data_IF_898764762045
#
_entry.id   IF_898764762045
#
_cell.length_a   1.000
_cell.length_b   1.000
_cell.length_c   1.000
_cell.angle_alpha   90.00
_cell.angle_beta   90.00
_cell.angle_gamma   90.00
#
_symmetry.space_group_name_H-M   'P 1'
#
loop_
_entity.id
_entity.type
_entity.pdbx_description
1 polymer ?
#
# COMPACT_ATOMS: atom_id res chain seq x y z
N UNK A 1 21.03 -14.37 15.79
CA UNK A 1 20.01 -12.48 16.14
C UNK A 1 20.06 -12.05 14.15
N UNK A 2 18.89 -12.42 14.08
CA UNK A 2 18.71 -12.39 12.40
C UNK A 2 18.79 -10.77 12.54
N UNK A 3 19.71 -9.74 11.58
CA UNK A 3 19.98 -8.49 11.44
C UNK A 3 19.36 -8.15 10.48
N UNK A 4 18.82 -6.98 10.72
CA UNK A 4 17.73 -6.27 9.32
C UNK A 4 18.59 -5.34 8.42
N UNK A 5 19.41 -6.00 8.06
CA UNK A 5 20.40 -5.25 6.67
C UNK A 5 20.40 -5.76 5.22
N UNK A 6 19.33 -6.57 5.14
CA UNK A 6 19.32 -7.35 3.50
C UNK A 6 18.20 -6.99 3.10
N UNK A 7 17.59 -5.74 3.65
CA UNK A 7 15.94 -5.22 2.66
C UNK A 7 16.32 -4.09 1.74
N UNK A 8 17.28 -5.36 1.10
CA UNK A 8 17.74 -4.36 -0.17
C UNK A 8 17.05 -4.99 -1.94
N UNK A 9 17.83 -4.80 -2.86
CA UNK A 9 16.81 -5.13 -4.27
C UNK A 9 17.36 -6.66 -4.58
N UNK A 10 17.60 -7.48 -3.64
CA UNK A 10 18.11 -8.90 -4.27
C UNK A 10 16.84 -9.97 -3.67
N UNK A 11 15.75 -9.63 -2.77
CA UNK A 11 14.55 -10.45 -2.90
C UNK A 11 13.59 -10.76 -3.79
N UNK A 12 13.61 -9.84 -5.20
CA UNK A 12 12.91 -10.23 -5.72
C UNK A 12 11.11 -9.91 -5.61
N UNK A 13 11.24 -8.73 -4.37
CA UNK A 13 9.91 -8.50 -4.27
C UNK A 13 9.64 -7.38 -4.33
N UNK A 14 8.77 -7.30 -5.43
CA UNK A 14 8.07 -5.21 -5.56
C UNK A 14 6.62 -5.70 -5.02
N UNK A 15 7.05 -4.19 -4.58
CA UNK A 15 5.79 -3.88 -3.84
C UNK A 15 4.85 -2.46 -4.85
N UNK A 16 3.93 -3.05 -5.46
CA UNK A 16 3.02 -2.10 -6.32
C UNK A 16 1.39 -2.05 -6.24
N UNK A 17 0.92 -0.93 -6.32
CA UNK A 17 -0.86 -1.41 -6.36
C UNK A 17 -1.44 -0.68 -8.02
N UNK A 18 -2.84 -1.01 -8.09
CA UNK A 18 -3.54 -0.69 -8.56
C UNK A 18 -4.55 0.13 -7.89
N UNK A 19 -5.26 1.14 -8.93
CA UNK A 19 -6.49 1.83 -8.44
C UNK A 19 -7.39 1.93 -8.89
N UNK A 20 -9.00 1.68 -8.53
CA UNK A 20 -10.30 2.06 -9.22
C UNK A 20 -11.06 2.48 -8.97
N UNK A 21 -11.41 3.99 -9.81
CA UNK A 21 -12.74 5.19 -9.43
C UNK A 21 -13.70 4.09 -9.48
N UNK A 22 -14.29 4.04 -8.15
CA UNK A 22 -15.82 3.34 -7.62
C UNK A 22 -17.15 4.30 -7.54
N UNK A 23 -16.78 5.55 -7.50
CA UNK A 23 -17.81 7.12 -7.09
C UNK A 23 -16.90 7.95 -6.84
N UNK A 24 -17.63 9.03 -6.72
CA UNK A 24 -17.04 10.80 -6.75
C UNK A 24 -15.81 10.80 -6.00
N UNK A 25 -15.57 10.40 -4.60
CA UNK A 25 -14.75 10.19 -3.39
C UNK A 25 -14.57 8.85 -3.49
N UNK A 26 -14.78 7.65 -3.82
CA UNK A 26 -14.12 6.65 -3.30
C UNK A 26 -13.15 6.05 -4.82
N UNK A 27 -12.05 5.30 -4.34
CA UNK A 27 -11.37 4.71 -4.85
C UNK A 27 -10.73 3.36 -4.16
N UNK A 28 -10.97 2.28 -4.99
CA UNK A 28 -10.60 0.92 -4.78
C UNK A 28 -8.94 0.76 -4.80
N UNK A 29 -8.34 0.33 -3.90
CA UNK A 29 -7.23 -0.14 -4.05
C UNK A 29 -6.81 -1.36 -3.83
N UNK A 30 -6.10 -1.91 -4.50
CA UNK A 30 -5.27 -3.38 -5.15
C UNK A 30 -3.92 -3.38 -5.00
N UNK A 31 -3.63 -4.48 -3.60
CA UNK A 31 -2.49 -4.73 -3.52
C UNK A 31 -1.62 -5.41 -4.86
N UNK A 32 -1.15 -5.39 -5.67
CA UNK A 32 -0.58 -6.30 -6.59
C UNK A 32 1.15 -6.53 -6.35
N UNK A 33 1.47 -6.77 -5.17
CA UNK A 33 2.42 -6.86 -4.96
C UNK A 33 3.32 -8.37 -5.01
N UNK A 34 4.50 -8.35 -5.51
CA UNK A 34 4.77 -10.12 -6.13
C UNK A 34 6.28 -10.45 -5.39
N UNK A 35 6.70 -11.17 -4.38
CA UNK A 35 5.70 -12.68 -4.38
C UNK A 35 4.46 -12.16 -3.61
N UNK A 36 3.31 -12.57 -2.85
CA UNK A 36 2.35 -11.76 -2.35
C UNK A 36 2.68 -12.05 -1.04
N UNK A 37 2.48 -10.84 -0.07
CA UNK A 37 2.86 -10.57 1.22
C UNK A 37 1.91 -11.13 2.43
N UNK A 38 2.05 -11.73 3.52
CA UNK A 38 1.30 -11.85 4.36
C UNK A 38 0.85 -11.15 5.15
N UNK A 39 0.91 -9.95 5.04
CA UNK A 39 0.28 -8.47 5.90
C UNK A 39 0.03 -7.23 4.89
N UNK A 40 -0.64 -6.19 4.58
CA UNK A 40 -0.67 -5.19 4.02
C UNK A 40 -1.64 -4.29 4.82
N UNK A 41 -1.06 -3.08 5.32
CA UNK A 41 -1.60 -1.83 5.95
C UNK A 41 -1.71 -0.82 4.56
N UNK A 42 -2.62 0.05 4.70
CA UNK A 42 -2.51 1.18 4.01
C UNK A 42 -2.49 2.65 5.14
N UNK A 43 -2.09 3.64 4.67
CA UNK A 43 -2.35 5.08 5.12
C UNK A 43 -2.33 5.89 4.34
N UNK A 44 -3.63 6.64 4.51
CA UNK A 44 -3.56 8.04 3.75
C UNK A 44 -3.43 9.45 4.45
N UNK A 45 -3.05 10.51 3.73
CA UNK A 45 -2.62 11.61 4.18
C UNK A 45 -3.84 12.25 4.44
N UNK A 46 -5.14 11.96 4.22
CA UNK A 46 -6.15 12.43 5.30
C UNK A 46 -6.78 11.63 6.64
N UNK A 47 -5.37 10.72 6.85
CA UNK A 47 -6.03 10.39 8.28
C UNK A 47 -6.59 9.31 8.42
N UNK A 48 -7.10 8.21 7.26
CA UNK A 48 -7.23 7.45 6.96
C UNK A 48 -6.50 6.04 6.78
N UNK A 49 -7.03 4.87 7.09
CA UNK A 49 -6.12 3.60 7.42
C UNK A 49 -7.01 2.32 7.21
N UNK A 50 -6.83 1.55 6.46
CA UNK A 50 -7.59 0.20 6.01
C UNK A 50 -6.47 -1.12 5.95
N UNK A 51 -7.02 -2.35 5.87
CA UNK A 51 -5.88 -3.43 5.80
C UNK A 51 -6.61 -4.59 5.01
N UNK A 52 -5.91 -4.97 4.11
CA UNK A 52 -6.47 -6.02 2.72
C UNK A 52 -5.64 -5.90 2.08
N UNK A 53 -5.94 -7.26 1.26
CA UNK A 53 -5.33 -7.03 -0.39
C UNK A 53 -6.32 -6.10 -1.16
N UNK A 54 -7.44 -5.81 -0.60
CA UNK A 54 -8.83 -5.15 -1.99
C UNK A 54 -9.13 -4.65 -0.72
N UNK A 55 -9.18 -3.18 -1.01
CA UNK A 55 -9.98 -2.08 0.26
C UNK A 55 -10.58 -0.93 -0.63
N UNK A 56 -11.46 -0.55 -0.52
CA UNK A 56 -12.10 0.76 -0.57
C UNK A 56 -11.87 2.19 0.23
N UNK A 57 -11.88 3.10 -0.07
CA UNK A 57 -11.00 4.40 0.73
C UNK A 57 -12.36 5.41 0.48
N UNK A 58 -12.77 6.32 1.12
CA UNK A 58 -13.71 7.65 0.70
C UNK A 58 -12.88 8.47 1.03
N UNK A 59 -12.99 9.26 0.00
CA UNK A 59 -11.66 10.57 0.49
C UNK A 59 -13.22 11.91 0.92
N UNK A 60 -12.53 12.71 2.04
CA UNK A 60 -13.30 13.91 2.43
C UNK A 60 -13.76 15.17 1.18
N UNK A 61 -13.17 15.45 0.33
CA UNK A 61 -12.72 15.97 -1.15
C UNK A 61 -12.45 15.56 -1.69
N UNK A 62 -12.16 16.56 -3.01
CA UNK A 62 -11.15 16.49 -4.18
C UNK A 62 -10.07 17.23 -4.39
N UNK A 63 -8.93 16.40 -4.54
CA UNK A 63 -7.63 16.56 -4.27
C UNK A 63 -6.50 15.51 -4.37
N UNK A 64 -5.04 16.10 -4.24
CA UNK A 64 -4.29 15.24 -4.47
C UNK A 64 -3.74 14.56 -2.85
N UNK A 65 -3.83 13.21 -3.03
CA UNK A 65 -3.84 12.65 -1.57
C UNK A 65 -2.11 11.39 -1.58
N UNK A 66 -1.34 11.26 -0.43
CA UNK A 66 -0.15 10.64 -0.61
C UNK A 66 -0.88 9.59 0.21
N UNK A 67 -0.96 8.10 -0.72
CA UNK A 67 -0.87 6.98 -0.12
C UNK A 67 -0.04 5.81 0.18
N UNK A 68 -0.35 5.46 0.91
CA UNK A 68 0.91 4.38 1.66
C UNK A 68 0.74 2.71 1.53
N UNK A 69 1.15 2.14 1.02
CA UNK A 69 1.22 0.79 1.06
C UNK A 69 2.18 0.07 1.89
N UNK A 70 1.97 -0.17 3.01
CA UNK A 70 2.86 -1.03 3.56
C UNK A 70 2.61 -2.88 4.10
N UNK A 71 3.74 -3.75 4.03
CA UNK A 71 3.77 -4.88 2.88
C UNK A 71 4.63 -5.80 4.42
N UNK A 72 4.32 -6.66 4.47
CA UNK A 72 5.22 -7.69 5.36
C UNK A 72 5.28 -9.00 5.02
N UNK A 73 6.11 -9.78 5.12
CA UNK A 73 6.28 -11.38 4.45
C UNK A 73 6.75 -11.99 6.00
N UNK A 74 6.37 -12.96 6.45
CA UNK A 74 6.82 -13.97 7.40
C UNK A 74 8.07 -14.50 7.51
N UNK A 75 8.43 -15.09 5.87
CA UNK A 75 10.16 -15.20 5.94
C UNK A 75 10.69 -14.06 6.06
N UNK A 76 10.33 -12.60 6.27
CA UNK A 76 11.39 -11.91 6.16
C UNK A 76 11.24 -10.57 7.36
N UNK A 77 12.53 -10.66 8.01
CA UNK A 77 12.07 -9.35 8.89
C UNK A 77 11.76 -7.68 8.42
N UNK A 78 11.86 -7.74 6.81
CA UNK A 78 11.59 -6.59 6.45
C UNK A 78 10.23 -5.67 6.41
N UNK A 79 10.18 -4.49 6.19
CA UNK A 79 9.16 -3.57 5.76
C UNK A 79 9.51 -3.36 4.54
N UNK A 80 8.61 -3.60 3.76
CA UNK A 80 8.48 -2.62 2.50
C UNK A 80 7.37 -2.08 2.09
N UNK A 81 7.77 -0.35 2.05
CA UNK A 81 7.11 0.36 2.14
C UNK A 81 6.52 1.20 0.57
N UNK A 82 5.40 1.35 -0.10
CA UNK A 82 5.21 1.99 -1.27
C UNK A 82 4.54 3.37 -1.22
N UNK A 83 4.90 4.31 -1.29
CA UNK A 83 4.07 5.70 -1.34
C UNK A 83 3.43 6.32 -2.53
N UNK A 84 2.19 7.06 -3.42
CA UNK A 84 1.99 7.24 -4.41
C UNK A 84 0.97 8.44 -3.89
N UNK A 85 1.37 9.66 -4.86
CA UNK A 85 0.09 10.49 -5.00
C UNK A 85 -0.75 9.83 -5.42
N UNK A 86 -1.85 10.18 -5.54
CA UNK A 86 -3.06 10.06 -6.28
C UNK A 86 -4.04 11.41 -6.44
N UNK A 87 -4.64 11.67 -7.63
CA UNK A 87 -5.66 12.79 -7.29
C UNK A 87 -6.94 12.34 -7.40
N UNK A 88 -7.70 12.72 -6.73
CA UNK A 88 -9.21 12.79 -6.70
C UNK A 88 -10.12 13.98 -7.38
N UNK A 89 -10.86 13.53 -7.91
CA UNK A 89 -11.63 14.51 -8.79
C UNK A 89 -13.02 14.20 -8.99
#
# INVERSE_FOLDING_TARGET
>A
MWNCNNCGPGEGFTVSFTTQIRGPLTIRFKDDSSPQPNTRAWTFSDGGSAQGELIDHTFPATGTYQVTLTVKRNNSPCTYTLTQWITVV
#
